data_IF_059247254822
#
_entry.id   IF_059247254822
#
_cell.length_a   1.000
_cell.length_b   1.000
_cell.length_c   1.000
_cell.angle_alpha   90.00
_cell.angle_beta   90.00
_cell.angle_gamma   90.00
#
_symmetry.space_group_name_H-M   'P 1'
#
loop_
_entity.id
_entity.type
_entity.pdbx_description
1 polymer ?
#
# COMPACT_ATOMS: atom_id res chain seq x y z
N UNK A 1 24.42 -5.83 14.01
CA UNK A 1 23.79 -5.55 12.33
C UNK A 1 22.40 -6.65 12.61
N UNK A 2 21.57 -5.80 12.21
CA UNK A 2 19.82 -6.02 12.03
C UNK A 2 19.83 -7.00 11.22
N UNK A 3 19.34 -8.18 11.50
CA UNK A 3 19.02 -9.17 10.71
C UNK A 3 18.48 -8.88 9.82
N UNK A 4 18.35 -9.00 8.36
CA UNK A 4 17.61 -8.60 7.39
C UNK A 4 17.53 -10.02 6.67
N UNK A 5 16.25 -10.22 5.90
CA UNK A 5 15.89 -11.30 5.37
C UNK A 5 14.90 -10.96 3.94
N UNK A 6 15.24 -11.28 2.68
CA UNK A 6 14.59 -10.83 1.37
C UNK A 6 14.05 -12.76 1.16
N UNK A 7 12.76 -13.15 1.02
CA UNK A 7 12.35 -14.00 0.71
C UNK A 7 11.31 -14.29 -0.54
N UNK A 8 10.58 -15.43 -0.62
CA UNK A 8 9.26 -15.71 -0.92
C UNK A 8 8.60 -16.89 -0.74
N UNK A 9 6.95 -16.77 -0.43
CA UNK A 9 6.73 -18.29 -0.26
C UNK A 9 5.35 -18.59 -1.21
N UNK A 10 5.37 -19.83 -1.23
CA UNK A 10 4.52 -20.35 -2.33
C UNK A 10 3.33 -20.46 -1.58
N UNK A 11 2.60 -20.11 -1.89
CA UNK A 11 0.94 -20.39 -1.55
C UNK A 11 0.24 -21.25 -2.81
N UNK A 12 0.80 -22.29 -3.62
CA UNK A 12 0.20 -22.91 -4.29
C UNK A 12 -1.08 -21.97 -5.15
N UNK A 13 -1.79 -23.31 -5.49
CA UNK A 13 -2.94 -22.85 -6.33
C UNK A 13 -4.10 -22.18 -5.23
N UNK A 14 -3.89 -20.57 -5.46
CA UNK A 14 -4.58 -19.34 -4.93
C UNK A 14 -5.87 -19.44 -5.57
N UNK A 15 -7.19 -19.40 -4.76
CA UNK A 15 -8.44 -19.00 -5.02
C UNK A 15 -8.18 -17.65 -4.45
N UNK A 16 -8.31 -16.81 -6.09
CA UNK A 16 -8.99 -15.15 -5.51
C UNK A 16 -10.38 -14.92 -5.56
N UNK A 17 -10.71 -13.91 -4.75
CA UNK A 17 -12.34 -13.35 -4.17
C UNK A 17 -13.03 -13.74 -5.35
N UNK A 18 -12.75 -13.73 -6.70
CA UNK A 18 -13.41 -13.89 -7.85
C UNK A 18 -13.82 -15.23 -7.79
N UNK A 19 -12.72 -16.17 -7.38
CA UNK A 19 -13.33 -17.48 -7.97
C UNK A 19 -11.89 -17.86 -8.62
N UNK A 20 -11.20 -17.29 -9.26
CA UNK A 20 -9.77 -17.58 -10.15
C UNK A 20 -9.24 -18.30 -9.83
N UNK A 21 -8.66 -19.02 -10.13
CA UNK A 21 -7.55 -19.85 -9.22
C UNK A 21 -5.84 -19.07 -9.95
N UNK A 22 -5.11 -18.69 -9.26
CA UNK A 22 -3.55 -18.37 -9.92
C UNK A 22 -3.20 -19.39 -9.52
N UNK A 23 -2.41 -20.08 -10.10
CA UNK A 23 -1.78 -21.50 -10.15
C UNK A 23 -0.37 -21.25 -9.72
N UNK A 24 0.24 -22.21 -9.16
CA UNK A 24 1.56 -21.86 -8.39
C UNK A 24 1.73 -20.30 -8.47
N UNK A 25 0.97 -19.59 -7.31
CA UNK A 25 0.77 -17.87 -6.47
C UNK A 25 2.49 -18.50 -5.91
N UNK A 26 2.61 -16.90 -5.29
CA UNK A 26 3.46 -16.74 -4.41
C UNK A 26 3.51 -15.58 -4.00
N UNK A 27 4.22 -14.80 -2.83
CA UNK A 27 4.13 -13.67 -2.13
C UNK A 27 5.55 -13.37 -1.67
N UNK A 28 6.24 -12.46 -2.54
CA UNK A 28 7.40 -12.29 -1.99
C UNK A 28 7.01 -11.30 -0.64
N UNK A 29 8.20 -10.71 0.32
CA UNK A 29 8.29 -10.25 1.73
C UNK A 29 9.84 -9.93 2.37
N UNK A 30 9.98 -8.99 2.87
CA UNK A 30 11.16 -8.54 3.19
C UNK A 30 11.23 -8.82 5.02
N UNK A 31 11.86 -9.06 5.64
CA UNK A 31 11.77 -9.00 7.09
C UNK A 31 13.23 -8.06 7.91
N UNK A 32 12.37 -7.57 8.77
CA UNK A 32 13.44 -7.59 10.06
C UNK A 32 13.31 -7.80 11.62
N UNK A 33 14.93 -7.70 12.05
CA UNK A 33 14.51 -8.24 13.67
C UNK A 33 14.11 -9.85 13.37
N UNK A 34 13.91 -10.29 14.78
CA UNK A 34 13.78 -11.52 15.07
C UNK A 34 12.19 -11.54 15.84
N UNK A 35 11.48 -12.69 15.76
CA UNK A 35 10.69 -13.48 16.11
C UNK A 35 10.88 -13.94 17.46
N UNK A 36 9.97 -13.35 18.73
CA UNK A 36 9.56 -14.06 20.03
C UNK A 36 9.91 -15.25 19.99
N UNK A 37 10.07 -15.78 21.30
CA UNK A 37 9.03 -17.22 21.32
C UNK A 37 7.75 -17.63 21.04
N UNK A 38 6.88 -16.66 21.70
CA UNK A 38 5.21 -16.30 21.49
C UNK A 38 5.06 -15.88 20.18
N UNK A 39 6.07 -16.17 19.26
CA UNK A 39 5.60 -15.08 17.56
C UNK A 39 4.68 -14.32 17.75
N UNK A 40 4.23 -12.54 18.81
CA UNK A 40 2.95 -12.35 18.95
C UNK A 40 3.78 -10.68 18.71
N UNK A 41 5.21 -10.70 18.51
CA UNK A 41 5.64 -9.24 18.34
C UNK A 41 5.70 -8.71 16.72
N UNK A 42 5.09 -8.95 16.58
CA UNK A 42 5.29 -8.93 14.54
C UNK A 42 4.60 -7.25 14.40
N UNK A 43 5.78 -6.63 13.66
CA UNK A 43 4.59 -5.60 12.76
C UNK A 43 4.32 -6.11 11.53
N UNK A 44 2.83 -5.63 10.32
CA UNK A 44 3.10 -5.50 9.50
C UNK A 44 3.19 -4.54 8.70
N UNK A 45 3.81 -4.56 7.67
CA UNK A 45 3.87 -3.26 6.79
C UNK A 45 4.11 -3.65 5.33
N UNK A 46 2.91 -3.15 4.56
CA UNK A 46 3.09 -4.11 2.91
C UNK A 46 3.18 -2.78 2.12
N UNK A 47 3.56 -3.44 1.17
CA UNK A 47 4.31 -2.49 0.06
C UNK A 47 2.58 -1.58 -0.35
N UNK A 48 3.11 -0.63 -1.36
CA UNK A 48 2.29 0.53 -1.86
C UNK A 48 2.00 0.35 -3.63
N UNK A 49 1.58 0.88 -4.29
CA UNK A 49 1.61 1.18 -5.70
C UNK A 49 2.79 1.81 -5.86
N UNK A 50 3.44 1.17 -7.10
CA UNK A 50 4.46 1.47 -7.54
C UNK A 50 5.45 1.37 -6.19
N UNK A 51 5.48 0.77 -4.87
CA UNK A 51 6.34 0.35 -4.20
C UNK A 51 6.90 -1.16 -4.21
N UNK A 52 8.15 -1.16 -3.72
CA UNK A 52 8.98 -2.14 -3.05
C UNK A 52 9.03 -2.05 -1.63
N UNK A 53 9.38 -3.80 -1.34
CA UNK A 53 9.67 -3.62 0.30
C UNK A 53 11.16 -3.29 0.64
N UNK A 54 11.92 -2.77 -0.13
CA UNK A 54 13.44 -1.94 0.47
C UNK A 54 12.79 -0.76 0.69
N UNK A 55 11.52 -0.09 0.15
CA UNK A 55 11.51 1.67 0.48
C UNK A 55 10.66 1.36 1.86
N UNK A 56 10.27 0.75 2.54
CA UNK A 56 9.86 0.60 4.02
C UNK A 56 11.50 0.81 4.86
N UNK A 57 12.47 0.90 4.14
CA UNK A 57 13.71 0.76 5.43
C UNK A 57 13.82 2.10 6.02
N UNK A 58 13.06 3.23 5.73
CA UNK A 58 13.49 4.43 6.40
C UNK A 58 12.91 4.50 7.70
N UNK A 59 11.83 3.91 7.69
CA UNK A 59 11.12 4.01 9.09
C UNK A 59 11.74 2.73 9.80
N UNK A 60 12.38 1.83 9.27
CA UNK A 60 12.62 0.80 10.12
C UNK A 60 14.10 1.40 10.83
N UNK A 61 14.52 1.70 12.39
CA UNK A 61 15.60 1.57 12.86
C UNK A 61 15.60 1.57 14.38
N UNK A 62 16.14 1.39 15.41
CA UNK A 62 16.59 1.60 16.68
C UNK A 62 15.85 2.55 17.22
N UNK A 63 15.12 2.29 18.13
CA UNK A 63 14.24 3.71 19.00
C UNK A 63 13.38 4.06 17.97
N UNK A 64 12.74 3.94 16.77
CA UNK A 64 11.64 4.05 15.89
C UNK A 64 10.49 3.16 16.24
N UNK A 65 9.41 3.41 15.82
CA UNK A 65 8.03 3.06 16.12
C UNK A 65 8.01 1.18 15.35
N UNK A 66 8.94 1.22 14.09
CA UNK A 66 9.27 0.04 13.39
C UNK A 66 11.17 -0.13 13.94
N UNK A 67 11.12 -0.64 15.34
CA UNK A 67 12.35 -0.73 16.01
C UNK A 67 12.69 -2.69 16.04
N UNK A 68 13.21 -2.72 15.10
CA UNK A 68 14.31 -4.25 14.67
C UNK A 68 14.69 -4.88 16.25
N UNK A 69 14.99 -4.48 17.10
CA UNK A 69 15.57 -4.68 18.00
C UNK A 69 14.49 -5.42 18.90
N UNK A 70 13.40 -4.85 19.16
CA UNK A 70 11.99 -5.02 19.50
C UNK A 70 10.72 -6.07 18.69
N UNK A 71 10.89 -5.70 17.53
CA UNK A 71 9.69 -6.67 16.52
C UNK A 71 10.41 -7.14 15.37
N UNK A 72 9.78 -7.93 15.07
CA UNK A 72 9.68 -8.72 14.25
C UNK A 72 8.93 -7.90 13.19
N UNK A 73 9.82 -7.26 12.03
CA UNK A 73 9.16 -6.78 11.37
C UNK A 73 8.81 -7.05 9.43
N UNK A 74 7.61 -7.56 9.08
CA UNK A 74 7.38 -8.12 7.94
C UNK A 74 6.54 -7.33 7.06
N UNK A 75 7.51 -6.90 5.67
CA UNK A 75 7.13 -5.85 4.90
C UNK A 75 6.59 -7.41 3.61
N UNK A 76 5.47 -7.11 3.71
CA UNK A 76 4.93 -8.30 2.30
C UNK A 76 4.84 -7.68 1.10
N UNK A 77 5.42 -8.20 -0.10
CA UNK A 77 4.75 -8.00 -1.60
C UNK A 77 3.56 -7.34 -2.26
N UNK A 78 2.83 -6.93 -2.76
CA UNK A 78 1.55 -7.09 -2.87
C UNK A 78 1.66 -8.33 -4.40
N UNK A 79 0.25 -8.60 -3.94
CA UNK A 79 0.37 -9.06 -5.95
C UNK A 79 0.63 -7.92 -6.53
N UNK A 80 1.10 -8.19 -7.90
CA UNK A 80 1.11 -7.28 -9.10
C UNK A 80 2.17 -6.32 -9.14
N UNK A 81 3.06 -6.34 -8.17
CA UNK A 81 3.87 -5.47 -7.78
C UNK A 81 5.38 -5.88 -8.61
N UNK A 82 5.19 -7.23 -8.98
CA UNK A 82 6.49 -7.96 -9.91
C UNK A 82 6.86 -8.86 -9.07
N UNK A 83 7.32 -8.47 -7.65
CA UNK A 83 8.15 -9.35 -6.43
C UNK A 83 7.32 -10.69 -6.32
N UNK A 84 6.02 -10.49 -6.25
CA UNK A 84 5.02 -11.49 -5.53
C UNK A 84 4.28 -11.61 -6.89
N UNK A 85 3.54 -12.54 -7.13
CA UNK A 85 3.07 -12.87 -8.48
C UNK A 85 2.23 -11.73 -9.19
N UNK A 86 2.08 -11.79 -10.23
CA UNK A 86 2.15 -10.69 -11.27
C UNK A 86 1.77 -10.72 -12.66
N UNK A 87 0.98 -9.85 -13.70
CA UNK A 87 1.47 -10.50 -14.89
C UNK A 87 2.81 -10.39 -15.54
N UNK A 88 3.50 -10.11 -15.04
CA UNK A 88 4.60 -10.44 -15.63
C UNK A 88 5.57 -12.06 -15.41
N UNK A 89 5.10 -12.31 -14.30
CA UNK A 89 5.56 -13.84 -13.88
C UNK A 89 4.67 -14.38 -13.39
N UNK A 90 3.18 -14.44 -13.78
CA UNK A 90 2.34 -15.21 -13.51
C UNK A 90 2.35 -16.88 -14.20
N UNK A 91 2.17 -18.12 -13.49
CA UNK A 91 1.64 -19.20 -14.53
C UNK A 91 0.33 -18.97 -15.91
N UNK A 92 0.51 -19.47 -17.23
CA UNK A 92 -0.85 -19.62 -17.87
C UNK A 92 -1.64 -20.37 -17.52
N UNK A 93 -3.12 -19.69 -17.57
CA UNK A 93 -3.18 -18.81 -19.06
C UNK A 93 -3.06 -17.46 -18.46
N UNK A 94 -2.59 -17.28 -17.26
CA UNK A 94 -2.95 -15.86 -16.25
C UNK A 94 -1.91 -14.97 -16.26
N UNK A 95 -1.10 -15.35 -17.85
CA UNK A 95 -0.21 -13.98 -17.48
C UNK A 95 -0.71 -12.54 -18.45
N UNK A 96 0.49 -11.43 -18.66
CA UNK A 96 0.03 -10.47 -18.77
C UNK A 96 -0.77 -9.62 -18.77
N UNK A 97 -1.77 -9.43 -19.69
CA UNK A 97 -3.46 -8.65 -20.34
C UNK A 97 -4.43 -9.76 -19.70
N UNK A 98 -3.80 -10.82 -19.81
CA UNK A 98 -5.21 -12.01 -19.14
C UNK A 98 -4.94 -12.44 -17.67
N UNK A 99 -4.24 -11.01 -17.16
CA UNK A 99 -3.69 -11.55 -15.51
C UNK A 99 -5.36 -11.18 -14.46
N UNK A 100 -5.88 -11.35 -13.52
CA UNK A 100 -7.05 -11.37 -13.56
C UNK A 100 -7.36 -10.52 -12.33
N UNK A 101 -8.31 -9.73 -12.33
CA UNK A 101 -8.39 -8.58 -10.96
C UNK A 101 -7.70 -9.76 -9.68
N UNK A 102 -6.73 -8.99 -8.87
CA UNK A 102 -6.65 -9.01 -7.39
C UNK A 102 -6.86 -7.77 -6.65
N UNK A 103 -7.94 -8.15 -5.61
CA UNK A 103 -8.28 -6.95 -5.07
C UNK A 103 -7.37 -7.54 -3.75
N UNK A 104 -7.76 -5.83 -3.02
CA UNK A 104 -6.90 -5.97 -1.43
C UNK A 104 -7.24 -7.09 -0.93
N UNK A 105 -8.66 -7.89 -0.69
CA UNK A 105 -9.34 -8.97 0.08
C UNK A 105 -8.26 -9.98 -0.29
N UNK A 106 -7.88 -9.96 -1.54
CA UNK A 106 -6.76 -11.30 -1.81
C UNK A 106 -5.56 -10.91 -1.29
N UNK A 107 -5.14 -9.85 -1.24
CA UNK A 107 -3.74 -9.41 -0.79
C UNK A 107 -3.91 -9.43 0.64
N UNK A 108 -4.77 -9.54 1.43
CA UNK A 108 -4.67 -9.97 2.82
C UNK A 108 -4.75 -11.09 3.15
N UNK A 109 -5.19 -12.20 2.61
CA UNK A 109 -5.46 -13.19 2.29
C UNK A 109 -3.99 -14.08 2.38
N UNK A 110 -3.32 -13.34 1.18
CA UNK A 110 -2.49 -13.99 0.66
C UNK A 110 -0.92 -13.92 2.33
N UNK A 111 -1.27 -12.77 2.47
CA UNK A 111 -0.29 -12.12 3.68
C UNK A 111 -0.28 -12.85 4.53
N UNK A 112 -1.66 -12.90 5.22
CA UNK A 112 -2.37 -13.81 6.59
C UNK A 112 -1.43 -15.64 6.70
N UNK A 113 -1.85 -16.00 5.14
CA UNK A 113 -1.25 -17.14 4.90
C UNK A 113 0.12 -17.25 5.50
N UNK A 114 1.07 -16.10 4.48
CA UNK A 114 2.31 -15.54 5.03
C UNK A 114 2.81 -15.74 6.12
N UNK A 115 2.27 -15.07 6.96
CA UNK A 115 2.00 -15.02 8.79
C UNK A 115 2.17 -16.13 9.26
N UNK A 116 0.99 -16.82 9.09
CA UNK A 116 0.49 -18.04 9.93
C UNK A 116 1.24 -19.26 9.48
N UNK A 117 1.22 -19.82 8.38
CA UNK A 117 1.60 -20.43 7.80
C UNK A 117 3.49 -20.95 7.71
N UNK A 118 3.60 -19.90 7.29
CA UNK A 118 5.53 -20.16 7.20
C UNK A 118 6.04 -19.27 8.68
N UNK A 119 5.34 -18.26 9.03
CA UNK A 119 6.21 -17.66 9.73
C UNK A 119 5.67 -17.80 11.25
N UNK A 120 4.43 -18.99 11.54
CA UNK A 120 3.86 -19.27 13.08
C UNK A 120 3.12 -18.23 13.75
N UNK A 121 3.08 -16.67 13.12
CA UNK A 121 2.61 -15.67 13.71
C UNK A 121 1.19 -16.13 14.40
N UNK A 122 1.28 -15.47 15.96
CA UNK A 122 0.50 -15.74 16.84
C UNK A 122 -0.74 -14.43 17.12
N UNK A 123 0.00 -13.11 16.92
CA UNK A 123 -0.19 -12.00 17.47
C UNK A 123 0.34 -11.05 15.95
N UNK A 124 -0.15 -9.96 16.11
CA UNK A 124 0.46 -8.71 14.74
C UNK A 124 0.33 -7.60 16.22
N UNK A 125 1.42 -7.05 16.04
CA UNK A 125 1.22 -5.73 17.52
C UNK A 125 1.07 -4.67 16.83
N UNK A 126 1.23 -4.49 15.45
CA UNK A 126 0.53 -3.03 14.48
C UNK A 126 0.62 -4.02 13.19
N UNK A 127 -0.43 -3.61 12.66
CA UNK A 127 -0.76 -3.17 10.94
C UNK A 127 -0.53 -1.62 10.48
N UNK A 128 0.43 -1.51 9.80
CA UNK A 128 0.64 -0.22 9.59
C UNK A 128 0.53 -0.25 7.66
N UNK A 129 0.06 0.80 6.91
CA UNK A 129 0.25 1.03 5.79
C UNK A 129 0.26 2.64 5.10
N UNK A 130 1.31 2.82 3.72
CA UNK A 130 0.92 3.75 3.63
C UNK A 130 0.14 3.71 2.19
N UNK A 131 -0.46 4.74 1.90
CA UNK A 131 -1.33 4.78 0.33
C UNK A 131 -2.40 3.42 0.20
N UNK A 132 -2.10 2.54 -0.75
CA UNK A 132 -2.75 1.20 -1.10
C UNK A 132 -2.74 0.38 0.42
N UNK A 133 -1.02 0.41 0.87
CA UNK A 133 -1.54 -0.13 1.73
C UNK A 133 -1.55 0.36 3.60
N UNK A 134 -2.10 1.45 3.03
CA UNK A 134 -2.68 1.98 4.11
C UNK A 134 -4.66 0.96 4.32
N UNK A 135 -5.05 1.44 3.11
CA UNK A 135 -6.22 0.48 2.60
C UNK A 135 -6.37 -0.93 3.03
N UNK A 136 -5.19 -1.88 3.19
CA UNK A 136 -5.04 -2.78 3.36
C UNK A 136 -4.92 -3.08 4.94
N UNK A 137 -4.93 -1.99 5.54
CA UNK A 137 -4.35 -2.27 7.38
C UNK A 137 -6.60 -1.71 7.50
N UNK A 138 -7.32 -0.98 6.66
CA UNK A 138 -8.38 -1.07 6.91
C UNK A 138 -9.33 -2.93 6.76
N UNK A 139 -8.73 -3.50 6.08
CA UNK A 139 -8.98 -5.16 5.83
C UNK A 139 -8.33 -5.57 6.61
N UNK A 140 -7.27 -5.87 7.16
CA UNK A 140 -6.91 -6.06 8.03
C UNK A 140 -7.67 -5.93 9.51
N UNK A 141 -7.85 -4.81 10.06
CA UNK A 141 -8.30 -4.33 11.50
C UNK A 141 -9.72 -5.04 11.25
N UNK A 142 -10.49 -4.89 10.25
CA UNK A 142 -12.02 -5.64 9.68
C UNK A 142 -12.31 -7.10 9.70
N UNK A 143 -11.55 -7.62 9.53
CA UNK A 143 -11.41 -9.10 9.61
C UNK A 143 -10.55 -9.62 10.28
N UNK A 144 -9.70 -9.46 10.24
CA UNK A 144 -8.65 -10.25 11.54
C UNK A 144 -8.00 -8.87 12.77
N UNK A 145 -9.24 -8.43 13.49
CA UNK A 145 -8.88 -8.05 14.72
C UNK A 145 -9.10 -8.85 15.91
N UNK A 146 -9.16 -10.19 15.67
CA UNK A 146 -8.55 -11.33 16.34
C UNK A 146 -6.95 -11.59 16.53
N UNK A 147 -6.26 -11.00 15.23
CA UNK A 147 -4.67 -11.45 15.08
C UNK A 147 -3.89 -9.86 15.61
N UNK A 148 -4.81 -8.94 15.07
CA UNK A 148 -4.33 -7.64 15.08
C UNK A 148 -4.43 -6.19 16.38
N UNK A 149 -3.59 -6.01 16.55
CA UNK A 149 -4.28 -5.46 18.38
C UNK A 149 -3.90 -3.85 18.29
N UNK A 150 -3.78 -3.39 17.42
CA UNK A 150 -3.54 -1.94 16.72
C UNK A 150 -3.33 -1.60 15.21
N UNK A 151 -4.01 -0.83 14.51
CA UNK A 151 -3.70 -0.64 13.33
C UNK A 151 -3.71 0.84 12.43
N UNK A 152 -2.78 1.40 11.98
CA UNK A 152 -2.24 2.30 11.07
C UNK A 152 -2.70 2.64 9.96
N UNK A 153 -3.63 3.66 9.00
CA UNK A 153 -3.33 4.04 7.87
C UNK A 153 -2.99 5.36 7.25
N UNK A 154 -2.00 5.32 6.84
CA UNK A 154 -1.24 6.30 6.78
C UNK A 154 -1.90 6.86 5.30
N UNK A 155 -1.97 8.11 4.63
CA UNK A 155 -2.63 8.58 3.31
C UNK A 155 -3.93 7.30 2.68
N UNK A 156 -4.24 6.92 3.36
CA UNK A 156 -5.55 6.15 2.98
C UNK A 156 -6.62 6.22 3.46
N UNK A 157 -7.91 5.29 3.20
CA UNK A 157 -9.37 5.25 3.32
C UNK A 157 -9.83 3.76 3.66
N UNK A 158 -11.09 3.73 3.80
CA UNK A 158 -11.37 2.35 3.77
C UNK A 158 -11.98 1.82 2.24
N UNK A 159 -12.20 2.75 1.12
CA UNK A 159 -12.81 2.88 -0.09
C UNK A 159 -11.99 4.08 -0.59
N UNK A 160 -12.04 3.12 -2.26
CA UNK A 160 -11.36 4.29 -3.18
C UNK A 160 -12.68 5.31 -3.37
N UNK A 161 -11.96 6.80 -3.47
CA UNK A 161 -13.28 7.86 -3.37
C UNK A 161 -13.50 7.47 -5.14
N UNK A 162 -14.44 8.52 -4.78
CA UNK A 162 -15.27 8.54 -6.70
C UNK A 162 -14.10 9.52 -7.07
N UNK A 163 -13.36 10.39 -6.65
CA UNK A 163 -12.55 11.60 -7.46
C UNK A 163 -11.20 10.74 -7.10
N UNK A 164 -10.74 9.98 -6.71
CA UNK A 164 -9.82 8.72 -6.91
C UNK A 164 -9.64 7.97 -7.71
N UNK A 165 -10.62 7.20 -7.69
CA UNK A 165 -11.26 6.26 -9.18
C UNK A 165 -11.34 6.92 -9.94
N UNK A 166 -11.47 8.18 -10.19
CA UNK A 166 -11.45 8.87 -12.13
C UNK A 166 -10.18 9.57 -12.24
N UNK A 167 -9.37 9.65 -11.58
CA UNK A 167 -8.00 10.08 -11.47
C UNK A 167 -6.90 8.27 -12.18
N UNK A 168 -7.90 7.33 -11.51
CA UNK A 168 -7.51 5.67 -11.43
C UNK A 168 -7.72 5.20 -13.25
N UNK A 169 -8.95 6.03 -13.34
CA UNK A 169 -9.53 5.49 -14.46
C UNK A 169 -8.63 6.38 -15.99
N UNK A 170 -8.17 7.49 -15.72
CA UNK A 170 -7.25 8.26 -16.60
C UNK A 170 -5.51 7.40 -16.43
N UNK A 171 -5.54 7.05 -15.46
CA UNK A 171 -4.21 6.21 -15.72
C UNK A 171 -4.47 4.81 -16.42
N UNK A 172 -5.65 3.74 -15.75
CA UNK A 172 -6.02 2.74 -16.95
C UNK A 172 -6.19 3.03 -18.72
N UNK A 173 -6.92 4.39 -18.92
CA UNK A 173 -7.54 4.95 -20.20
C UNK A 173 -6.19 5.24 -20.81
N UNK A 174 -5.23 5.82 -20.37
CA UNK A 174 -3.80 6.10 -20.69
C UNK A 174 -3.07 5.05 -21.10
N UNK A 175 -3.02 4.17 -20.52
CA UNK A 175 -1.93 2.81 -20.68
C UNK A 175 -2.75 2.21 -21.94
N UNK A 176 -4.21 1.81 -22.13
CA UNK A 176 -4.83 1.05 -22.93
C UNK A 176 -4.88 1.62 -24.15
N UNK A 177 -4.80 3.07 -24.54
CA UNK A 177 -4.54 4.17 -25.64
C UNK A 177 -2.99 3.65 -26.42
N UNK A 178 -2.14 2.90 -25.20
CA UNK A 178 -0.93 2.50 -26.27
C UNK A 178 -1.39 1.57 -27.34
N UNK A 179 -0.49 2.24 -28.63
CA UNK A 179 -0.87 1.28 -29.67
C UNK A 179 -0.19 -0.21 -30.01
N UNK A 180 0.61 -0.46 -28.65
CA UNK A 180 1.00 -2.01 -28.59
C UNK A 180 0.02 -2.65 -27.57
N UNK A 181 -1.04 -1.94 -26.63
CA UNK A 181 -1.37 -2.41 -25.58
C UNK A 181 -1.82 -3.71 -25.99
N UNK A 182 -2.66 -4.22 -27.21
CA UNK A 182 -3.10 -5.67 -27.53
C UNK A 182 -2.47 -6.66 -28.13
N UNK A 183 -0.87 -6.04 -28.54
CA UNK A 183 -0.28 -6.59 -29.28
C UNK A 183 1.41 -7.63 -28.75
N UNK A 184 1.23 -6.90 -27.63
CA UNK A 184 2.82 -7.05 -27.11
C UNK A 184 2.43 -8.13 -25.19
N UNK A 185 3.14 -8.58 -25.01
CA UNK A 185 2.71 -8.97 -23.33
C UNK A 185 2.75 -7.66 -22.57
N UNK A 186 2.88 -6.68 -22.82
CA UNK A 186 2.58 -5.13 -22.05
C UNK A 186 4.16 -5.33 -21.38
N UNK A 187 4.95 -5.63 -21.83
CA UNK A 187 6.43 -5.93 -21.20
C UNK A 187 7.19 -4.76 -21.23
N UNK A 188 6.88 -3.68 -22.29
CA UNK A 188 7.93 -2.69 -22.78
C UNK A 188 6.65 -0.98 -22.61
N UNK A 189 7.14 0.01 -22.22
CA UNK A 189 6.51 1.08 -22.37
C UNK A 189 6.35 1.79 -23.23
N UNK A 190 5.19 2.22 -24.10
CA UNK A 190 5.28 3.18 -24.91
C UNK A 190 6.12 4.43 -24.98
N UNK A 191 6.89 5.04 -25.23
CA UNK A 191 7.57 6.61 -24.24
C UNK A 191 6.17 7.31 -24.59
N UNK A 192 5.37 7.76 -25.01
CA UNK A 192 4.57 8.86 -24.85
C UNK A 192 3.10 8.51 -24.02
N UNK A 193 2.93 6.86 -23.66
CA UNK A 193 2.08 7.04 -22.49
C UNK A 193 2.93 6.93 -21.45
N UNK A 194 4.18 6.26 -21.36
CA UNK A 194 4.87 6.81 -19.99
C UNK A 194 5.32 7.97 -19.82
N UNK A 195 5.18 9.12 -20.82
CA UNK A 195 5.09 10.43 -20.14
C UNK A 195 3.76 11.22 -19.60
N UNK A 196 2.94 10.40 -20.15
CA UNK A 196 1.44 11.17 -20.03
C UNK A 196 0.96 10.83 -18.58
N UNK A 197 1.25 9.15 -18.47
CA UNK A 197 1.04 8.55 -17.32
C UNK A 197 2.12 9.34 -15.87
N UNK A 198 3.25 9.59 -16.38
CA UNK A 198 4.19 10.38 -15.08
C UNK A 198 3.46 11.74 -14.81
N UNK A 199 2.81 12.13 -15.88
CA UNK A 199 2.71 13.74 -15.75
C UNK A 199 1.82 13.80 -15.21
N UNK A 200 0.46 12.93 -14.73
CA UNK A 200 -0.72 13.04 -14.55
C UNK A 200 -0.05 12.36 -13.17
N UNK A 201 0.91 11.70 -12.37
CA UNK A 201 1.38 11.53 -10.87
C UNK A 201 2.18 12.63 -10.50
N UNK A 202 2.67 13.02 -11.41
CA UNK A 202 3.34 14.43 -10.73
C UNK A 202 2.25 15.35 -10.41
N UNK A 203 0.83 15.23 -11.23
CA UNK A 203 0.17 16.48 -10.54
C UNK A 203 -0.98 15.97 -9.54
N UNK A 204 -0.68 15.03 -9.28
CA UNK A 204 -1.86 14.22 -8.20
C UNK A 204 -0.89 13.86 -6.79
N UNK A 205 0.72 13.47 -7.21
CA UNK A 205 1.46 12.78 -5.70
C UNK A 205 1.80 13.69 -4.90
N UNK A 206 2.18 15.18 -5.39
CA UNK A 206 2.70 16.37 -4.90
C UNK A 206 1.18 17.23 -4.92
N UNK A 207 1.18 18.15 -3.56
CA UNK A 207 0.28 19.21 -3.70
C UNK A 207 0.78 20.70 -4.84
N UNK A 208 -0.44 20.96 -4.90
CA UNK A 208 -0.24 22.80 -5.39
C UNK A 208 0.76 23.57 -4.71
N UNK A 209 1.16 23.64 -3.42
CA UNK A 209 2.00 24.02 -2.58
C UNK A 209 3.23 24.02 -2.90
N UNK A 210 3.44 22.55 -2.60
CA UNK A 210 4.96 22.16 -2.92
C UNK A 210 5.92 22.86 -4.28
N UNK A 211 4.72 22.74 -5.27
CA UNK A 211 5.36 23.39 -6.48
C UNK A 211 5.32 24.91 -6.50
N UNK A 212 4.58 25.52 -6.13
CA UNK A 212 4.59 27.30 -5.64
C UNK A 212 5.73 27.20 -5.08
N UNK A 213 6.22 26.31 -3.54
CA UNK A 213 7.08 26.80 -2.72
C UNK A 213 8.65 26.20 -2.97
N UNK A 214 8.77 25.82 -4.50
CA UNK A 214 9.88 25.14 -5.04
C UNK A 214 10.05 24.24 -4.65
N UNK A 215 9.79 23.23 -4.15
CA UNK A 215 10.44 21.82 -3.32
C UNK A 215 10.56 20.99 -4.15
N UNK A 216 9.97 21.53 -5.27
CA UNK A 216 10.53 19.96 -6.75
C UNK A 216 11.77 20.57 -7.00
N UNK A 217 12.36 21.38 -6.85
CA UNK A 217 13.41 21.84 -7.04
C UNK A 217 14.66 21.58 -6.49
N UNK A 218 15.64 20.15 -6.99
CA UNK A 218 16.94 19.60 -5.68
C UNK A 218 17.79 19.05 -7.10
N UNK A 219 18.95 18.99 -6.87
CA UNK A 219 20.02 18.51 -7.36
C UNK A 219 19.60 18.97 -9.06
N UNK A 220 19.51 18.25 -9.99
CA UNK A 220 19.67 18.07 -11.05
C UNK A 220 18.16 18.24 -11.89
N UNK A 221 17.00 18.56 -10.72
CA UNK A 221 15.93 19.08 -11.08
C UNK A 221 15.96 20.88 -11.32
N UNK A 222 15.55 21.57 -11.88
CA UNK A 222 16.06 22.66 -11.97
C UNK A 222 14.72 23.22 -12.62
N UNK A 223 13.20 22.55 -13.03
CA UNK A 223 11.92 23.39 -13.50
C UNK A 223 11.18 21.76 -13.44
N UNK A 224 9.80 22.06 -13.70
CA UNK A 224 8.65 21.35 -13.83
C UNK A 224 8.94 20.28 -14.73
N UNK A 225 9.65 20.73 -15.45
CA UNK A 225 10.11 19.80 -16.45
C UNK A 225 10.63 18.42 -16.23
N UNK A 226 12.25 18.59 -15.96
CA UNK A 226 12.88 17.68 -14.77
C UNK A 226 12.23 16.91 -14.23
N UNK A 227 11.54 17.46 -12.99
CA UNK A 227 10.66 17.08 -12.39
C UNK A 227 9.95 15.65 -12.75
N UNK A 228 9.04 16.16 -14.01
CA UNK A 228 8.48 14.81 -14.96
C UNK A 228 9.22 13.60 -14.87
N UNK A 229 10.68 14.37 -15.85
CA UNK A 229 10.85 13.78 -16.12
C UNK A 229 12.16 12.67 -15.40
N UNK A 230 11.98 13.21 -14.16
CA UNK A 230 12.66 11.81 -13.03
C UNK A 230 11.67 11.24 -12.41
N UNK A 231 10.59 11.43 -12.39
CA UNK A 231 8.88 10.81 -12.31
C UNK A 231 8.81 9.53 -12.89
N UNK A 232 9.28 9.84 -14.41
CA UNK A 232 8.92 9.15 -15.73
C UNK A 232 10.26 7.95 -15.03
N UNK A 233 11.39 8.18 -14.44
CA UNK A 233 12.02 7.55 -14.51
C UNK A 233 11.62 6.10 -13.94
N UNK A 234 11.16 6.64 -12.61
CA UNK A 234 10.40 5.63 -11.51
C UNK A 234 9.69 4.63 -12.44
N UNK A 235 8.46 5.23 -13.19
CA UNK A 235 7.34 4.08 -14.08
C UNK A 235 7.74 3.89 -15.01
N UNK A 236 9.16 4.25 -15.64
CA UNK A 236 9.93 3.50 -16.56
C UNK A 236 10.79 2.34 -15.85
N UNK A 237 10.63 1.88 -14.62
CA UNK A 237 11.71 0.58 -14.00
C UNK A 237 10.30 -0.25 -13.69
N UNK A 238 8.97 0.16 -13.73
CA UNK A 238 8.08 -0.84 -13.92
C UNK A 238 7.44 -1.49 -15.16
N UNK A 239 7.19 -2.85 -14.70
CA UNK A 239 6.56 -3.39 -16.23
C UNK A 239 5.20 -2.86 -16.03
N UNK A 240 4.63 -2.47 -17.55
CA UNK A 240 3.07 -2.06 -17.75
C UNK A 240 2.21 -2.66 -17.42
N UNK A 241 2.04 -3.70 -17.27
CA UNK A 241 1.32 -4.93 -16.79
C UNK A 241 0.95 -5.14 -15.86
N UNK A 242 1.93 -4.93 -15.12
CA UNK A 242 1.94 -5.06 -13.20
C UNK A 242 1.79 -3.96 -12.98
N UNK A 243 2.38 -2.14 -12.96
CA UNK A 243 1.45 -1.18 -12.95
C UNK A 243 -0.34 -1.09 -13.39
N UNK A 244 -0.62 -1.71 -14.59
CA UNK A 244 -2.00 -1.82 -15.03
C UNK A 244 -2.62 -2.62 -14.07
N UNK A 245 -2.29 -3.67 -13.44
CA UNK A 245 -3.00 -4.64 -12.69
C UNK A 245 -3.10 -3.97 -10.98
N UNK A 246 -2.18 -3.25 -10.77
CA UNK A 246 -2.29 -2.56 -9.26
C UNK A 246 -2.81 -1.28 -9.27
N UNK A 247 -2.96 -1.15 -10.86
CA UNK A 247 -4.50 0.41 -10.63
C UNK A 247 -5.69 -0.20 -10.85
N UNK A 248 -5.88 -1.75 -11.58
CA UNK A 248 -7.19 -2.10 -11.33
C UNK A 248 -7.60 -2.71 -9.45
N UNK A 249 -6.87 -2.71 -9.05
CA UNK A 249 -6.40 -3.47 -7.21
C UNK A 249 -6.83 -2.14 -6.86
N UNK A 250 -6.14 -1.34 -6.95
CA UNK A 250 -6.25 -0.13 -6.32
C UNK A 250 -7.92 0.60 -6.57
N UNK A 251 -8.48 0.63 -7.97
CA UNK A 251 -9.82 1.25 -8.16
C UNK A 251 -11.03 0.49 -7.47
N UNK A 252 -10.47 -1.02 -6.96
CA UNK A 252 -11.54 -1.93 -6.87
C UNK A 252 -11.53 -2.39 -4.93
N UNK A 253 -10.12 -0.90 -4.09
CA UNK A 253 -10.14 -0.93 -2.78
C UNK A 253 -11.52 -0.61 -2.49
N UNK A 254 -11.78 -1.70 -1.45
CA UNK A 254 -13.59 -1.35 -0.91
C UNK A 254 -13.21 -2.11 0.49
N UNK A 255 -13.15 -2.26 1.65
CA UNK A 255 -13.25 -3.03 2.65
C UNK A 255 -14.53 -3.68 2.82
N UNK A 256 -15.36 -3.25 2.43
CA UNK A 256 -16.97 -4.02 2.67
C UNK A 256 -16.91 -5.14 1.58
N UNK A 257 -16.64 -4.74 0.57
CA UNK A 257 -16.28 -5.70 -1.22
C UNK A 257 -15.94 -7.27 -0.58
N UNK A 258 -16.70 -8.07 0.07
CA UNK A 258 -16.30 -9.32 0.62
C UNK A 258 -17.44 -9.92 1.18
N UNK A 259 -17.95 -11.15 1.01
CA UNK A 259 -18.62 -12.08 1.60
C UNK A 259 -19.08 -11.82 3.29
N UNK A 260 -18.30 -11.26 3.90
CA UNK A 260 -18.32 -11.07 5.48
C UNK A 260 -19.62 -9.91 5.62
N UNK A 261 -19.38 -8.37 4.49
CA UNK A 261 -19.52 -7.36 4.92
C UNK A 261 -21.10 -7.00 3.45
N UNK A 262 -20.29 -7.43 2.67
CA UNK A 262 -21.76 -7.88 1.23
C UNK A 262 -21.78 -6.32 0.63
N UNK A 263 -20.72 -5.44 1.02
CA UNK A 263 -20.76 -4.27 0.49
C UNK A 263 -21.28 -3.03 1.52
N UNK A 264 -21.37 -3.44 2.97
CA UNK A 264 -21.92 -2.59 3.85
C UNK A 264 -20.87 -2.30 4.40
N UNK A 265 -20.06 -0.68 3.95
CA UNK A 265 -19.36 -0.22 4.44
C UNK A 265 -19.63 0.42 5.93
N UNK A 266 -20.24 0.42 6.62
CA UNK A 266 -21.21 1.13 7.88
C UNK A 266 -20.45 0.01 8.44
N UNK A 267 -20.95 -1.39 8.42
CA UNK A 267 -20.81 -2.56 9.19
C UNK A 267 -19.42 -3.03 8.62
N UNK A 268 -18.21 -2.79 8.05
CA UNK A 268 -17.17 -2.73 7.98
C UNK A 268 -16.51 -2.00 8.95
N UNK A 269 -16.62 -0.63 8.76
CA UNK A 269 -16.12 0.11 9.59
C UNK A 269 -16.40 -0.37 10.94
N UNK A 270 -17.47 -0.50 11.50
CA UNK A 270 -18.24 -0.80 12.57
C UNK A 270 -17.53 -2.16 13.19
N UNK A 271 -16.95 -2.94 12.34
CA UNK A 271 -16.07 -4.53 12.89
C UNK A 271 -14.68 -4.04 13.31
N UNK A 272 -14.39 -3.02 13.00
CA UNK A 272 -12.70 -2.31 13.91
C UNK A 272 -13.32 -1.73 15.14
N UNK A 273 -12.51 -2.73 15.90
CA UNK A 273 -12.98 -2.52 17.27
C UNK A 273 -11.70 -1.94 18.11
N UNK A 274 -10.47 -2.52 17.21
CA UNK A 274 -9.12 -2.34 17.68
C UNK A 274 -8.46 -0.77 17.60
N UNK A 275 -8.13 -0.44 18.47
CA UNK A 275 -6.85 0.93 18.10
C UNK A 275 -6.74 1.18 16.89
N UNK A 276 -7.31 2.15 15.89
CA UNK A 276 -7.06 2.27 14.67
C UNK A 276 -6.58 3.88 14.65
N UNK A 277 -5.60 4.27 13.76
CA UNK A 277 -5.22 5.72 13.93
C UNK A 277 -5.13 5.52 11.92
N UNK A 278 -6.03 6.63 11.65
CA UNK A 278 -5.98 7.03 10.52
C UNK A 278 -4.75 8.83 10.13
N UNK A 279 -4.19 8.76 9.60
CA UNK A 279 -3.24 9.49 8.99
C UNK A 279 -3.09 10.09 7.74
N UNK A 280 -4.19 10.95 7.16
CA UNK A 280 -3.94 11.93 6.00
C UNK A 280 -3.24 12.95 6.42
N UNK A 281 -2.85 13.56 4.77
CA UNK A 281 -1.93 14.64 4.72
C UNK A 281 -2.95 15.88 4.38
N UNK A 282 -3.02 17.12 4.93
CA UNK A 282 -4.00 17.97 4.71
C UNK A 282 -3.70 18.63 3.21
N UNK A 283 -2.67 17.91 2.42
CA UNK A 283 -2.87 18.22 1.23
C UNK A 283 -2.58 17.27 0.10
N UNK A 284 -3.51 16.25 0.84
CA UNK A 284 -3.10 14.87 -0.12
C UNK A 284 -4.25 14.92 -1.29
N UNK A 285 -4.30 14.48 -2.16
CA UNK A 285 -5.17 14.40 -3.33
C UNK A 285 -5.62 13.62 -3.91
N UNK A 286 -4.95 12.44 -3.27
CA UNK A 286 -5.47 10.98 -3.77
C UNK A 286 -6.43 10.68 -2.47
N UNK A 287 -6.06 10.68 -1.03
CA UNK A 287 -6.95 10.42 -0.11
C UNK A 287 -6.82 11.68 0.87
N UNK A 288 -8.33 12.01 1.01
CA UNK A 288 -8.39 13.57 1.25
C UNK A 288 -8.81 13.73 2.83
N UNK A 289 -8.65 14.14 4.06
CA UNK A 289 -8.86 14.35 5.16
C UNK A 289 -10.21 14.12 5.78
N UNK A 290 -11.30 14.85 4.41
CA UNK A 290 -12.66 14.67 4.68
C UNK A 290 -13.45 13.42 4.53
N UNK A 291 -12.50 12.21 3.83
CA UNK A 291 -12.76 11.10 3.67
C UNK A 291 -12.80 10.58 4.93
N UNK A 292 -11.35 10.60 5.37
CA UNK A 292 -11.70 10.04 6.79
C UNK A 292 -12.11 10.35 7.46
N UNK A 293 -12.69 12.02 7.79
CA UNK A 293 -13.49 12.36 8.77
C UNK A 293 -14.94 11.63 8.58
N UNK A 294 -15.37 11.40 7.10
CA UNK A 294 -16.52 10.49 7.28
C UNK A 294 -16.50 9.25 7.87
N UNK A 295 -15.24 8.47 8.04
CA UNK A 295 -15.74 7.39 8.34
C UNK A 295 -15.69 6.82 10.10
N UNK A 296 -15.18 7.98 10.47
CA UNK A 296 -14.75 8.18 12.02
C UNK A 296 -16.16 7.86 12.80
N UNK A 297 -17.18 8.47 12.05
CA UNK A 297 -18.64 8.22 12.87
C UNK A 297 -19.06 6.67 13.45
N UNK A 298 -18.67 5.47 12.23
CA UNK A 298 -18.72 4.50 12.39
C UNK A 298 -17.82 3.89 13.29
N UNK A 299 -16.60 4.06 13.68
CA UNK A 299 -15.65 3.52 14.04
C UNK A 299 -15.19 4.07 15.71
N UNK A 300 -15.40 3.08 16.55
CA UNK A 300 -15.86 2.99 18.23
C UNK A 300 -14.24 3.68 18.80
N UNK A 301 -13.15 2.98 18.20
CA UNK A 301 -11.53 3.16 18.53
C UNK A 301 -11.09 3.73 17.36
N UNK A 302 -11.34 4.58 16.47
CA UNK A 302 -10.34 5.62 15.58
C UNK A 302 -10.06 6.98 16.62
N UNK A 303 -8.91 7.13 15.91
CA UNK A 303 -8.69 8.85 15.98
C UNK A 303 -7.45 9.19 14.78
N UNK A 304 -8.13 10.23 14.38
CA UNK A 304 -7.66 11.15 13.12
C UNK A 304 -6.80 12.16 13.38
N UNK A 305 -5.50 11.71 13.03
CA UNK A 305 -4.62 12.57 12.91
C UNK A 305 -3.84 13.19 11.79
N UNK A 306 -4.24 14.01 11.22
CA UNK A 306 -3.66 14.79 10.18
C UNK A 306 -2.25 15.70 10.18
N UNK A 307 -1.16 14.60 9.15
CA UNK A 307 0.12 15.30 8.62
C UNK A 307 -0.07 17.05 8.14
N UNK A 308 0.18 17.63 8.57
CA UNK A 308 0.29 18.93 8.00
C UNK A 308 1.66 19.67 7.20
N UNK A 309 1.47 19.35 6.00
CA UNK A 309 2.93 18.98 4.68
C UNK A 309 1.79 19.81 3.57
N UNK A 310 3.41 20.41 3.25
CA UNK A 310 2.84 20.82 1.80
C UNK A 310 3.23 19.38 0.80
N UNK A 311 3.43 18.54 0.98
CA UNK A 311 3.92 17.15 0.22
C UNK A 311 2.91 16.69 -0.45
N UNK A 312 1.60 16.67 -0.41
CA UNK A 312 0.88 15.85 -0.55
C UNK A 312 1.00 14.82 -0.16
N UNK A 313 0.53 13.77 -1.11
CA UNK A 313 0.36 12.01 -0.87
C UNK A 313 1.99 11.67 -0.45
N UNK A 314 2.64 12.33 -0.91
CA UNK A 314 4.28 11.80 -0.34
C UNK A 314 4.39 11.97 0.97
N UNK A 315 3.57 12.56 1.72
CA UNK A 315 3.74 13.29 3.29
C UNK A 315 3.86 11.81 3.77
N UNK A 316 3.26 10.66 3.64
CA UNK A 316 3.60 9.43 4.06
C UNK A 316 4.47 8.55 3.78
N UNK A 317 5.17 8.62 2.49
CA UNK A 317 5.95 8.08 1.78
C UNK A 317 7.61 7.93 2.88
N UNK A 318 8.07 6.84 3.41
CA UNK A 318 9.09 6.33 4.08
C UNK A 318 10.19 7.57 3.02
N UNK A 319 10.94 7.95 4.17
CA UNK A 319 12.22 8.52 3.16
C UNK A 319 11.95 10.22 2.38
N UNK A 320 10.81 9.92 2.30
CA UNK A 320 10.65 11.79 1.13
C UNK A 320 11.16 12.89 1.95
N UNK A 321 10.18 13.28 3.21
CA UNK A 321 10.52 14.11 3.95
C UNK A 321 11.07 13.92 5.20
N UNK A 322 12.33 14.67 6.00
CA UNK A 322 12.04 13.83 7.62
C UNK A 322 11.63 14.54 8.47
N UNK A 323 10.94 15.47 7.71
CA UNK A 323 10.02 15.93 8.87
C UNK A 323 8.33 15.50 8.98
N UNK A 324 8.04 15.06 8.14
CA UNK A 324 6.87 14.04 7.81
C UNK A 324 7.42 12.90 8.55
N UNK A 325 8.63 11.92 8.37
CA UNK A 325 9.07 10.90 8.68
C UNK A 325 8.66 10.95 10.49
N UNK A 326 9.48 12.37 11.24
CA UNK A 326 9.61 12.17 12.42
C UNK A 326 7.75 11.84 12.40
N UNK A 327 7.29 13.15 11.96
CA UNK A 327 5.91 13.18 12.77
C UNK A 327 5.30 11.39 12.62
N UNK A 328 5.38 11.11 11.65
CA UNK A 328 4.52 9.32 11.50
C UNK A 328 4.98 8.28 12.47
N UNK A 329 6.41 8.92 12.37
CA UNK A 329 7.27 7.95 13.64
C UNK A 329 6.63 7.98 14.83
N UNK A 330 6.46 9.52 15.67
CA UNK A 330 5.77 9.47 16.20
C UNK A 330 4.66 9.36 17.00
N UNK A 331 3.66 9.43 16.13
CA UNK A 331 2.51 8.93 16.10
C UNK A 331 2.11 7.52 16.18
N UNK A 332 2.83 6.90 15.38
CA UNK A 332 2.98 5.37 15.25
C UNK A 332 3.45 4.80 16.90
N UNK A 333 4.57 5.57 17.82
CA UNK A 333 5.05 5.47 18.99
C UNK A 333 4.20 5.66 19.70
N UNK A 334 3.36 7.06 19.58
CA UNK A 334 1.73 6.76 20.51
C UNK A 334 0.65 5.58 20.45
N UNK A 335 0.36 5.43 18.93
CA UNK A 335 -0.31 4.27 19.04
C UNK A 335 0.25 2.81 19.85
N UNK A 336 1.84 2.61 19.29
CA UNK A 336 1.98 1.19 20.11
C UNK A 336 2.06 1.23 21.75
N UNK A 337 1.73 2.36 22.59
CA UNK A 337 1.83 2.58 23.43
C UNK A 337 -0.19 2.45 24.01
N UNK A 338 -0.53 2.58 23.38
CA UNK A 338 -2.42 2.56 23.50
C UNK A 338 -2.50 1.20 24.15
N UNK A 339 -2.76 0.14 25.15
CA UNK A 339 -3.59 -0.78 25.75
C UNK A 339 -4.60 -1.72 24.34
N UNK A 340 -3.84 -3.05 24.19
CA UNK A 340 -4.47 -3.76 23.29
C UNK A 340 -5.97 -4.01 23.81
N UNK A 341 -7.17 -4.14 23.04
CA UNK A 341 -8.17 -4.92 23.68
C UNK A 341 -8.52 -6.28 23.95
N UNK A 342 -7.62 -6.91 23.32
CA UNK A 342 -7.26 -7.95 23.34
C UNK A 342 -6.54 -9.04 24.14
#
# INVERSE_FOLDING_TARGET
MTQTTNGSYGLGDFVLQSGIVLSNAFIGYQTYGALNSRRDNVIVFPTWYTGTNGQVAPYVAKGKALDPEKYFIVIPDMFTNGSSTSPSNAADPHRDLDFPLVTPFDNVIAQRRLLEEYFNVTGIELMAGFSMSGQLAYHWAALHSDLVKRACSICGTAKTSPHNWAMLHAYKSTMEASPNWLNSACSEWDPKILTIVSSIGATMAMSQDWYRQGQHLSGDIIDVASAIENLKSLFASWVPANLYAQTLTWMAADVSDNSTFNGDLAAALAAIKIPFLMMPCNTDLYFRVADNEAEIPYMSNATLTVIESSSGHMAGLPGFSSDDDAFVNEQLLKLLRIPSIN
#
